data_IF_625911770255
#
_entry.id   IF_625911770255
#
_cell.length_a   1.000
_cell.length_b   1.000
_cell.length_c   1.000
_cell.angle_alpha   90.00
_cell.angle_beta   90.00
_cell.angle_gamma   90.00
#
_symmetry.space_group_name_H-M   'P 1'
#
loop_
_entity.id
_entity.type
_entity.pdbx_description
1 polymer ?
#
# COMPACT_ATOMS: atom_id res chain seq x y z
N UNK A 1 4.71 -3.28 24.97
CA UNK A 1 4.14 -2.25 24.46
C UNK A 1 3.33 -2.32 23.63
N UNK A 2 1.59 -1.83 24.28
CA UNK A 2 0.51 -1.92 23.84
C UNK A 2 0.41 -1.69 22.47
N UNK A 3 0.36 -2.69 21.29
CA UNK A 3 0.04 -2.70 19.92
C UNK A 3 -1.34 -1.67 20.36
N UNK A 4 -1.46 -0.66 20.25
CA UNK A 4 -2.62 0.49 19.69
C UNK A 4 -3.48 -0.06 18.77
N UNK A 5 -4.21 -0.95 18.98
CA UNK A 5 -5.23 -1.38 18.24
C UNK A 5 -5.90 -0.34 17.35
N UNK A 6 -5.27 0.36 15.99
CA UNK A 6 -5.54 0.82 15.33
C UNK A 6 -6.68 0.22 14.89
N UNK A 7 -8.33 1.08 14.89
CA UNK A 7 -9.64 0.82 14.36
C UNK A 7 -9.51 1.54 12.99
N UNK A 8 -9.00 0.63 12.39
CA UNK A 8 -9.13 1.33 10.75
C UNK A 8 -10.32 1.60 10.40
N UNK A 9 -11.35 1.41 10.76
CA UNK A 9 -12.87 1.58 10.56
C UNK A 9 -13.07 3.41 11.04
N UNK A 10 -12.18 3.34 12.09
CA UNK A 10 -12.33 4.78 12.37
C UNK A 10 -11.88 6.20 12.22
N UNK A 11 -10.72 5.46 11.24
CA UNK A 11 -10.11 6.50 10.18
C UNK A 11 -10.19 7.17 9.52
N UNK A 12 -10.19 8.42 8.68
CA UNK A 12 -10.68 8.98 7.80
C UNK A 12 -10.28 8.62 6.45
N UNK A 13 -10.27 8.30 4.79
CA UNK A 13 -9.39 7.61 4.05
C UNK A 13 -8.15 8.70 3.94
N UNK A 14 -7.96 9.54 4.03
CA UNK A 14 -6.51 10.55 4.08
C UNK A 14 -5.24 9.82 4.72
N UNK A 15 -6.07 9.60 6.54
CA UNK A 15 -5.24 9.08 7.77
C UNK A 15 -4.83 7.50 7.25
N UNK A 16 -5.90 6.96 6.58
CA UNK A 16 -6.02 5.00 6.07
C UNK A 16 -4.80 5.10 4.78
N UNK A 17 -4.87 6.22 4.02
CA UNK A 17 -3.76 6.58 2.91
C UNK A 17 -2.40 6.41 3.45
N UNK A 18 -2.59 7.57 4.49
CA UNK A 18 -1.03 7.84 5.34
C UNK A 18 -0.50 6.21 6.19
N UNK A 19 -1.54 5.62 6.42
CA UNK A 19 -0.92 4.72 7.37
C UNK A 19 -0.12 3.80 6.02
N UNK A 20 -1.43 3.11 5.16
CA UNK A 20 -0.31 2.67 4.05
C UNK A 20 0.60 2.91 3.80
N UNK A 21 0.96 4.34 3.98
CA UNK A 21 2.79 4.32 3.20
C UNK A 21 3.21 4.04 4.34
N UNK A 22 3.35 4.58 5.61
CA UNK A 22 4.14 4.21 6.75
C UNK A 22 3.90 2.59 6.75
N UNK A 23 2.82 1.99 6.75
CA UNK A 23 3.57 0.30 6.86
C UNK A 23 3.93 -0.33 5.76
N UNK A 24 3.77 0.10 4.54
CA UNK A 24 4.71 -0.58 3.58
C UNK A 24 6.04 0.32 3.88
N UNK A 25 6.35 1.23 4.00
CA UNK A 25 7.51 1.92 4.45
C UNK A 25 8.31 0.90 5.41
N UNK A 26 7.82 1.03 6.56
CA UNK A 26 8.16 0.07 7.45
C UNK A 26 8.18 -1.95 7.32
N UNK A 27 7.95 -2.29 5.81
CA UNK A 27 7.40 -3.77 5.37
C UNK A 27 6.44 -4.69 6.13
N UNK A 28 5.38 -3.89 6.65
CA UNK A 28 4.28 -4.70 7.34
C UNK A 28 3.34 -5.27 6.64
N UNK A 29 3.69 -6.45 6.00
CA UNK A 29 2.47 -6.87 5.06
C UNK A 29 1.27 -7.54 5.29
N UNK A 30 1.22 -7.68 6.64
CA UNK A 30 0.42 -7.96 7.22
C UNK A 30 -0.96 -6.83 7.49
N UNK A 31 -0.38 -5.49 7.98
CA UNK A 31 -1.56 -4.67 7.85
C UNK A 31 -1.48 -4.20 6.41
N UNK A 32 -0.91 -3.92 5.38
CA UNK A 32 -0.73 -3.79 4.13
C UNK A 32 -2.35 -3.99 3.39
N UNK A 33 -2.16 -5.37 3.94
CA UNK A 33 -3.10 -6.43 3.61
C UNK A 33 -4.58 -6.13 3.99
N UNK A 34 -4.58 -5.80 4.89
CA UNK A 34 -5.97 -5.36 6.30
C UNK A 34 -6.30 -3.88 5.49
N UNK A 35 -5.31 -2.96 5.45
CA UNK A 35 -5.80 -1.58 5.22
C UNK A 35 -6.26 -1.63 3.50
N UNK A 36 -5.89 -2.46 2.56
CA UNK A 36 -5.87 -2.18 1.21
C UNK A 36 -7.41 -2.96 1.46
N UNK A 37 -7.65 -3.89 1.91
CA UNK A 37 -9.30 -4.67 1.98
C UNK A 37 -9.88 -3.42 2.54
N UNK A 38 -9.77 -2.60 3.85
CA UNK A 38 -10.64 -1.58 4.35
C UNK A 38 -10.74 -0.58 3.45
N UNK A 39 -9.68 -0.05 2.79
CA UNK A 39 -9.90 0.71 1.53
C UNK A 39 -10.97 0.39 0.74
N UNK A 40 -10.86 -0.65 -0.20
CA UNK A 40 -11.89 -1.71 -0.65
C UNK A 40 -13.50 -1.64 -0.25
N UNK A 41 -13.65 -1.47 1.18
CA UNK A 41 -14.59 -1.66 2.01
C UNK A 41 -15.21 -0.44 1.60
N UNK A 42 -14.50 0.47 2.00
CA UNK A 42 -14.99 2.31 1.51
C UNK A 42 -15.53 2.37 0.11
N UNK A 43 -15.50 1.47 -0.85
CA UNK A 43 -15.74 1.56 -1.82
C UNK A 43 -14.83 2.78 -2.99
N UNK A 44 -13.39 2.67 -2.51
CA UNK A 44 -11.93 2.91 -2.94
C UNK A 44 -12.04 2.46 -4.23
N UNK A 45 -11.70 2.98 -5.46
CA UNK A 45 -11.39 2.10 -6.60
C UNK A 45 -9.82 1.80 -6.59
N UNK A 46 -10.05 0.23 -7.17
CA UNK A 46 -8.77 -0.25 -6.76
C UNK A 46 -7.71 0.29 -7.67
N UNK A 47 -7.58 0.95 -8.07
CA UNK A 47 -6.99 2.24 -9.10
C UNK A 47 -6.04 2.94 -7.76
N UNK A 48 -7.29 3.87 -6.88
CA UNK A 48 -6.90 4.76 -6.06
C UNK A 48 -6.20 4.10 -5.56
N UNK A 49 -6.99 3.14 -4.64
CA UNK A 49 -5.67 2.71 -3.47
C UNK A 49 -4.64 1.90 -4.05
N UNK A 50 -3.79 1.72 -5.64
CA UNK A 50 -2.73 1.67 -5.93
C UNK A 50 -2.32 2.26 -5.90
N UNK A 51 -2.52 4.06 -6.40
CA UNK A 51 -1.89 4.98 -6.58
C UNK A 51 -1.15 5.74 -5.42
N UNK A 52 -2.77 6.00 -4.50
CA UNK A 52 -2.82 6.77 -3.05
C UNK A 52 -1.70 6.25 -1.74
N UNK A 53 -2.05 4.78 -2.17
CA UNK A 53 -1.35 4.05 -0.62
C UNK A 53 0.06 3.71 -1.63
N UNK A 54 -0.02 2.28 -1.95
CA UNK A 54 1.27 1.69 -2.69
C UNK A 54 2.06 2.25 -3.05
N UNK A 55 1.94 2.86 -3.98
CA UNK A 55 3.00 3.58 -5.11
C UNK A 55 3.48 4.78 -4.88
N UNK A 56 2.18 5.55 -4.15
CA UNK A 56 2.74 6.61 -3.06
C UNK A 56 4.18 6.41 -2.07
N UNK A 57 3.61 5.04 -1.31
CA UNK A 57 4.75 4.33 0.05
C UNK A 57 5.81 3.91 -0.84
N UNK A 58 5.75 3.20 -2.42
CA UNK A 58 7.48 2.97 -2.76
C UNK A 58 7.79 4.23 -3.28
N UNK A 59 7.09 5.26 -3.70
CA UNK A 59 8.00 6.63 -3.98
C UNK A 59 8.84 7.11 -3.08
N UNK A 60 8.40 6.99 -1.88
CA UNK A 60 9.20 7.07 -0.15
C UNK A 60 10.17 6.45 -0.16
N UNK A 61 10.10 5.42 -0.33
CA UNK A 61 11.51 4.08 0.14
C UNK A 61 12.15 4.49 -1.37
N UNK A 62 11.91 4.52 -2.19
CA UNK A 62 12.48 5.17 -3.72
C UNK A 62 14.02 6.12 -3.29
N UNK A 63 12.90 6.98 -2.76
CA UNK A 63 14.18 8.20 -2.43
C UNK A 63 14.57 8.62 -1.18
N UNK A 64 14.30 7.60 -0.40
CA UNK A 64 14.93 7.25 0.86
C UNK A 64 16.46 6.14 0.63
N UNK A 65 15.85 5.14 -0.11
CA UNK A 65 17.41 4.25 -0.61
C UNK A 65 18.15 5.02 -1.42
N UNK A 66 18.02 6.30 -2.50
CA UNK A 66 18.83 6.85 -3.30
C UNK A 66 19.66 7.75 -2.05
N UNK A 67 19.02 8.55 -1.25
CA UNK A 67 19.71 9.40 -0.07
C UNK A 67 20.46 8.58 0.59
N UNK A 68 20.27 7.08 0.93
CA UNK A 68 20.96 6.43 1.71
C UNK A 68 20.86 6.02 2.87
N UNK A 69 19.19 6.51 3.48
CA UNK A 69 18.77 6.33 4.32
C UNK A 69 18.35 4.88 4.98
N UNK A 70 17.79 4.23 3.73
CA UNK A 70 17.24 2.91 3.53
C UNK A 70 18.61 2.23 2.87
N UNK A 71 18.76 0.85 3.22
CA UNK A 71 19.36 0.19 2.59
C UNK A 71 18.68 -1.25 2.10
N UNK A 72 19.16 -2.37 1.61
CA UNK A 72 18.67 -3.08 0.64
C UNK A 72 17.86 -4.10 1.38
N UNK A 73 17.94 -4.76 2.24
CA UNK A 73 17.25 -5.17 3.79
C UNK A 73 15.46 -4.61 3.64
N UNK A 74 15.45 -3.59 3.66
CA UNK A 74 14.67 -2.91 4.42
C UNK A 74 13.83 -2.63 3.08
N UNK A 75 14.40 -1.77 1.78
CA UNK A 75 13.78 -1.91 1.13
C UNK A 75 12.71 -3.23 0.48
N UNK A 76 13.65 -4.40 0.58
CA UNK A 76 13.29 -5.83 0.39
C UNK A 76 12.15 -5.48 0.93
N UNK A 77 11.80 -5.74 2.79
CA UNK A 77 10.59 -5.34 3.43
C UNK A 77 9.53 -4.49 2.63
N UNK A 78 9.81 -3.44 2.38
CA UNK A 78 8.82 -2.62 1.58
C UNK A 78 8.19 -3.04 0.40
N UNK A 79 9.16 -4.09 -0.44
CA UNK A 79 8.83 -4.37 -2.04
C UNK A 79 7.43 -5.73 -1.66
N UNK A 80 8.45 -6.57 -0.11
CA UNK A 80 7.42 -7.55 0.08
C UNK A 80 5.39 -7.13 0.53
N UNK A 81 5.53 -5.99 1.36
CA UNK A 81 4.38 -5.60 1.40
C UNK A 81 3.83 -5.10 0.42
N UNK A 82 4.17 -4.36 -0.45
CA UNK A 82 3.57 -3.93 -1.76
C UNK A 82 3.39 -5.36 -2.60
N UNK A 83 4.39 -6.00 -2.79
CA UNK A 83 3.57 -7.35 -3.19
C UNK A 83 2.38 -8.23 -2.74
N UNK A 84 2.40 -7.83 -0.96
CA UNK A 84 0.46 -8.73 -0.44
C UNK A 84 -0.32 -7.64 -0.57
N UNK A 85 -0.08 -5.89 -1.07
CA UNK A 85 -1.03 -5.96 -1.54
C UNK A 85 -1.84 -5.48 -2.74
N UNK A 86 -0.93 -5.78 -3.49
CA UNK A 86 -0.91 -5.90 -5.22
C UNK A 86 -1.17 -7.59 -5.23
N UNK A 87 -1.09 -8.13 -4.48
CA UNK A 87 -1.87 -9.79 -4.62
C UNK A 87 -3.56 -9.42 -4.58
N UNK A 88 -4.05 -8.52 -3.66
CA UNK A 88 -5.63 -8.01 -3.99
C UNK A 88 -5.89 -7.45 -5.11
N UNK A 89 -5.25 -6.15 -4.88
CA UNK A 89 -5.89 -5.41 -6.33
C UNK A 89 -5.81 -6.14 -7.41
N UNK A 90 -4.63 -6.91 -7.94
CA UNK A 90 -4.18 -7.54 -8.98
C UNK A 90 -5.73 -7.67 -9.88
N UNK A 91 -6.35 -8.67 -9.54
CA UNK A 91 -7.62 -9.05 -9.81
C UNK A 91 -8.97 -8.18 -10.25
N UNK A 92 -8.84 -7.33 -9.18
CA UNK A 92 -9.74 -6.28 -9.10
C UNK A 92 -9.08 -5.59 -10.47
N UNK A 93 -8.19 -4.75 -10.66
CA UNK A 93 -7.66 -3.68 -11.54
C UNK A 93 -7.52 -4.65 -13.02
N UNK A 94 -7.47 -5.45 -13.10
CA UNK A 94 -7.89 -6.61 -14.61
C UNK A 94 -9.15 -6.80 -14.75
N UNK A 95 -10.28 -6.70 -13.48
CA UNK A 95 -11.90 -7.15 -14.00
C UNK A 95 -12.28 -5.31 -14.47
N UNK A 96 -11.81 -4.30 -13.34
CA UNK A 96 -11.99 -2.59 -13.57
C UNK A 96 -11.75 -2.27 -15.33
N UNK A 97 -11.42 -3.58 -16.33
CA UNK A 97 -10.93 -2.68 -18.04
C UNK A 97 -9.65 -1.95 -17.47
N UNK A 98 -8.34 -2.30 -17.41
CA UNK A 98 -7.57 -1.22 -17.84
C UNK A 98 -7.36 -2.13 -19.36
N UNK A 99 -8.15 -1.20 -19.84
CA UNK A 99 -7.97 -1.50 -21.60
C UNK A 99 -6.62 -1.94 -21.87
N UNK A 100 -6.01 -2.77 -22.75
CA UNK A 100 -4.85 -3.33 -22.99
C UNK A 100 -4.47 -1.48 -24.04
N UNK A 101 -3.92 -0.57 -23.73
CA UNK A 101 -3.38 0.31 -24.59
C UNK A 101 -2.67 -0.57 -25.08
N UNK A 102 -2.50 -1.43 -26.26
CA UNK A 102 -1.66 -2.00 -27.25
C UNK A 102 -2.14 -2.47 -28.27
N UNK A 103 -2.78 -1.59 -29.23
CA UNK A 103 -3.07 -1.73 -30.87
C UNK A 103 -1.69 -1.80 -31.18
#
# INVERSE_FOLDING_TARGET
MSEEEIILSELSLEDLYELMKEDLYDGLADEIVEEVNEALSRDQQPYEVLTSGLVAGMEIVGNDFRDGILFVPEVLMAAKAMKAGMAILRPLLAETGAEKIGT
#
